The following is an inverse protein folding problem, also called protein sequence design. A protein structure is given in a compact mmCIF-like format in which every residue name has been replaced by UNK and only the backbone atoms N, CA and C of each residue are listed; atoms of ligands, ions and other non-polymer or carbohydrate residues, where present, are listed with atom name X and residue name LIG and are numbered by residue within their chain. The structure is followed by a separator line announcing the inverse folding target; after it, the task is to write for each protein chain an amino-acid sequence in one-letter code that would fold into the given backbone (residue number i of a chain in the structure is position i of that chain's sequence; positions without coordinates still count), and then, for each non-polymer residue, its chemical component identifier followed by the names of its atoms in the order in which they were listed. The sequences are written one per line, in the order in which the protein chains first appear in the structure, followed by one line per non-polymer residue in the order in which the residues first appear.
data_IF_933730001027
#
_entry.id   IF_933730001027
#
_cell.length_a   1.000
_cell.length_b   1.000
_cell.length_c   1.000
_cell.angle_alpha   90.00
_cell.angle_beta   90.00
_cell.angle_gamma   90.00
#
_symmetry.space_group_name_H-M   'P 1'
#
loop_
_entity.id
_entity.type
_entity.pdbx_description
1 polymer ?
#
# COMPACT_ATOMS: atom_id res chain seq x y z
N UNK A 1 31.91 2.01 53.88
CA UNK A 1 30.65 1.06 53.73
C UNK A 1 30.60 1.01 52.29
N UNK A 2 31.25 -0.11 51.78
CA UNK A 2 30.97 -0.35 49.84
C UNK A 2 29.75 -1.57 50.05
N UNK A 3 29.05 -0.75 49.08
CA UNK A 3 27.66 -1.43 48.39
C UNK A 3 27.97 -1.14 46.94
N UNK A 4 27.97 -3.07 46.74
CA UNK A 4 28.58 -2.86 45.19
C UNK A 4 26.88 -2.74 44.37
N UNK A 5 27.15 -2.36 43.17
CA UNK A 5 25.88 -1.90 42.13
C UNK A 5 26.08 -4.04 41.77
N UNK A 6 25.28 -4.80 41.52
CA UNK A 6 25.46 -5.71 40.71
C UNK A 6 25.00 -5.74 39.12
N UNK A 7 25.66 -5.90 37.93
CA UNK A 7 25.53 -5.48 36.40
C UNK A 7 24.32 -6.66 36.25
N UNK A 8 23.00 -6.52 36.08
CA UNK A 8 22.28 -7.04 35.38
C UNK A 8 22.48 -6.80 33.99
N UNK A 9 23.12 -8.16 33.35
CA UNK A 9 22.99 -8.03 31.96
C UNK A 9 21.10 -7.88 31.43
N UNK A 10 21.36 -7.15 30.13
CA UNK A 10 20.42 -6.83 29.37
C UNK A 10 20.20 -8.05 28.19
N UNK A 11 18.76 -8.86 29.05
CA UNK A 11 18.19 -9.39 28.10
C UNK A 11 17.79 -8.85 26.51
N UNK A 12 18.74 -9.16 25.71
CA UNK A 12 17.79 -8.37 24.29
C UNK A 12 16.00 -9.09 24.08
N UNK A 13 15.70 -8.46 23.94
CA UNK A 13 14.30 -8.04 23.54
C UNK A 13 14.55 -8.20 22.09
N UNK A 14 14.65 -9.34 21.54
CA UNK A 14 14.32 -9.70 20.16
C UNK A 14 13.03 -9.28 20.12
N UNK A 15 12.48 -8.74 18.88
CA UNK A 15 11.31 -8.30 18.39
C UNK A 15 10.91 -9.40 17.56
N UNK A 16 10.22 -10.32 18.09
CA UNK A 16 10.09 -11.74 17.27
C UNK A 16 9.28 -11.36 16.23
N UNK A 17 9.93 -11.46 14.67
CA UNK A 17 9.85 -11.20 13.52
C UNK A 17 8.07 -12.68 13.68
N UNK A 18 7.33 -12.76 13.22
CA UNK A 18 6.55 -13.64 13.31
C UNK A 18 7.40 -14.29 12.01
N UNK A 19 7.08 -15.67 11.85
CA UNK A 19 7.64 -16.68 10.92
C UNK A 19 6.54 -16.62 9.89
N UNK A 20 7.29 -16.66 8.34
CA UNK A 20 6.74 -16.35 7.07
C UNK A 20 6.00 -17.77 6.84
N UNK A 21 4.77 -17.63 7.59
CA UNK A 21 4.11 -19.00 7.00
C UNK A 21 2.60 -18.54 6.18
N UNK A 22 2.17 -17.60 6.56
CA UNK A 22 0.91 -16.85 6.15
C UNK A 22 0.96 -17.21 4.75
N UNK A 23 1.91 -16.63 3.69
CA UNK A 23 1.16 -16.70 2.19
C UNK A 23 1.28 -17.91 2.01
N UNK A 24 2.74 -19.07 2.13
CA UNK A 24 2.81 -20.36 2.16
C UNK A 24 1.23 -21.36 2.33
N UNK A 25 0.54 -20.69 3.75
CA UNK A 25 -1.06 -21.38 3.74
C UNK A 25 -2.05 -20.73 2.80
N UNK A 26 -1.55 -19.61 2.28
CA UNK A 26 -3.35 -19.12 1.43
C UNK A 26 -2.57 -19.80 0.24
N UNK A 27 -1.88 -19.65 -0.40
CA UNK A 27 -1.06 -20.43 -1.84
C UNK A 27 -1.14 -21.60 -1.71
N UNK A 28 -1.14 -22.55 -0.36
CA UNK A 28 -1.51 -24.05 -0.41
C UNK A 28 -3.12 -24.21 -0.35
N UNK A 29 -3.52 -23.34 0.09
CA UNK A 29 -5.43 -23.70 0.13
C UNK A 29 -5.94 -23.13 -1.00
N UNK A 30 -5.41 -22.07 -1.70
CA UNK A 30 -5.57 -21.68 -3.23
C UNK A 30 -5.74 -23.05 -4.49
N UNK A 31 -4.35 -23.64 -4.25
CA UNK A 31 -4.09 -24.86 -4.81
C UNK A 31 -4.89 -25.96 -4.62
N UNK A 32 -4.99 -26.08 -3.39
CA UNK A 32 -6.00 -27.18 -2.87
C UNK A 32 -7.14 -27.52 -4.02
N UNK A 33 -7.84 -26.14 -3.33
CA UNK A 33 -8.89 -25.28 -3.80
C UNK A 33 -9.54 -25.90 -5.79
N UNK A 34 -8.07 -25.24 -6.67
CA UNK A 34 -8.06 -25.44 -7.49
C UNK A 34 -7.72 -26.61 -8.38
N UNK A 35 -7.28 -28.07 -7.47
CA UNK A 35 -6.83 -28.97 -7.79
C UNK A 35 -8.33 -29.90 -7.32
N UNK A 36 -8.97 -29.56 -6.41
CA UNK A 36 -10.49 -29.67 -6.11
C UNK A 36 -11.05 -29.43 -7.45
N UNK A 37 -11.44 -28.29 -7.86
CA UNK A 37 -11.76 -28.22 -8.84
C UNK A 37 -11.50 -28.82 -10.41
N UNK A 38 -10.54 -28.86 -10.45
CA UNK A 38 -9.73 -29.49 -11.63
C UNK A 38 -10.54 -31.11 -11.84
N UNK A 39 -10.42 -31.61 -10.24
CA UNK A 39 -11.03 -32.96 -10.47
C UNK A 39 -12.62 -33.23 -10.85
N UNK A 40 -13.23 -32.08 -10.18
CA UNK A 40 -14.45 -32.03 -10.52
C UNK A 40 -15.15 -32.05 -12.20
N UNK A 41 -14.21 -30.94 -12.88
CA UNK A 41 -13.91 -30.61 -14.23
C UNK A 41 -13.93 -32.51 -14.87
N UNK A 42 -12.99 -32.92 -14.50
CA UNK A 42 -12.38 -34.34 -14.98
C UNK A 42 -13.78 -35.54 -15.18
N UNK A 43 -14.77 -34.98 -13.87
CA UNK A 43 -15.60 -36.04 -14.03
C UNK A 43 -17.30 -35.13 -14.50
N UNK A 44 -16.92 -34.04 -14.37
CA UNK A 44 -18.21 -33.39 -15.56
C UNK A 44 -17.45 -32.02 -16.44
N UNK A 45 -16.90 -32.18 -17.93
CA UNK A 45 -16.23 -31.14 -18.66
C UNK A 45 -17.28 -29.82 -18.96
N UNK A 46 -18.96 -30.15 -18.36
CA UNK A 46 -19.37 -29.56 -19.22
C UNK A 46 -20.33 -28.49 -17.85
N UNK A 47 -19.53 -29.24 -16.75
CA UNK A 47 -19.95 -28.02 -15.46
C UNK A 47 -19.94 -26.69 -15.25
N UNK A 48 -20.73 -25.87 -15.66
CA UNK A 48 -20.26 -24.49 -16.27
C UNK A 48 -20.46 -23.73 -14.59
N UNK A 49 -21.02 -23.78 -13.16
CA UNK A 49 -20.68 -23.72 -12.34
C UNK A 49 -19.25 -23.84 -12.04
N UNK A 50 -18.88 -25.23 -12.09
CA UNK A 50 -17.33 -25.49 -11.76
C UNK A 50 -16.50 -24.26 -12.41
N UNK A 51 -16.58 -24.26 -13.94
CA UNK A 51 -15.76 -23.74 -15.03
C UNK A 51 -15.63 -22.72 -14.60
N UNK A 52 -16.84 -21.53 -14.19
CA UNK A 52 -16.88 -20.31 -13.53
C UNK A 52 -15.99 -20.36 -12.22
N UNK A 53 -16.24 -21.33 -11.04
CA UNK A 53 -15.65 -20.91 -10.03
C UNK A 53 -13.76 -21.07 -10.50
N UNK A 54 -13.49 -21.66 -11.29
CA UNK A 54 -11.92 -22.00 -12.16
C UNK A 54 -11.57 -20.94 -12.77
N UNK A 55 -12.21 -20.14 -13.08
CA UNK A 55 -12.02 -19.38 -13.67
C UNK A 55 -12.18 -17.86 -13.02
N UNK A 56 -12.57 -17.48 -11.84
CA UNK A 56 -12.49 -16.89 -10.91
C UNK A 56 -11.51 -17.25 -9.91
N UNK A 57 -10.56 -18.40 -9.61
CA UNK A 57 -9.74 -18.71 -9.08
C UNK A 57 -8.43 -17.85 -9.93
N UNK A 58 -8.55 -18.41 -11.13
CA UNK A 58 -7.52 -18.27 -12.11
C UNK A 58 -7.40 -16.65 -12.09
N UNK A 59 -8.35 -16.11 -12.46
CA UNK A 59 -8.40 -14.28 -12.71
C UNK A 59 -7.86 -14.01 -11.03
N UNK A 60 -7.92 -14.32 -9.80
CA UNK A 60 -7.50 -13.71 -8.64
C UNK A 60 -5.66 -14.14 -8.90
N UNK A 61 -5.68 -15.24 -9.18
CA UNK A 61 -4.45 -15.40 -9.54
C UNK A 61 -3.37 -15.01 -10.63
N UNK A 62 -3.98 -13.99 -11.33
CA UNK A 62 -3.42 -13.73 -12.39
C UNK A 62 -3.01 -14.49 -13.53
N UNK A 63 -3.41 -15.38 -13.37
CA UNK A 63 -3.46 -16.71 -14.79
C UNK A 63 -4.59 -16.46 -15.87
N UNK A 64 -4.46 -14.89 -16.22
CA UNK A 64 -5.30 -14.82 -17.17
C UNK A 64 -5.85 -15.46 -18.93
N UNK A 65 -5.06 -16.34 -18.79
CA UNK A 65 -5.37 -17.09 -19.64
C UNK A 65 -6.04 -17.78 -20.01
N UNK A 66 -6.07 -18.81 -18.75
CA UNK A 66 -6.43 -20.38 -17.85
C UNK A 66 -8.12 -19.25 -17.58
N UNK A 67 -8.37 -18.27 -17.40
CA UNK A 67 -9.68 -17.56 -16.63
C UNK A 67 -10.56 -17.37 -18.09
N UNK A 68 -9.80 -17.09 -19.36
CA UNK A 68 -10.60 -16.70 -20.18
C UNK A 68 -10.90 -18.32 -20.85
N UNK A 69 -10.22 -19.21 -21.22
CA UNK A 69 -10.19 -20.27 -21.71
C UNK A 69 -12.06 -20.96 -20.95
N UNK A 70 -12.10 -20.69 -19.57
CA UNK A 70 -13.27 -21.14 -18.92
C UNK A 70 -14.03 -20.45 -19.41
N UNK A 71 -13.95 -19.11 -19.43
CA UNK A 71 -15.15 -18.32 -19.47
C UNK A 71 -15.66 -18.59 -20.98
N UNK A 72 -14.67 -18.30 -21.98
CA UNK A 72 -15.03 -18.99 -23.10
C UNK A 72 -15.85 -20.16 -23.47
N UNK A 73 -15.64 -21.25 -22.75
CA UNK A 73 -16.28 -22.35 -22.87
C UNK A 73 -17.65 -21.98 -22.12
N UNK A 74 -17.58 -21.61 -20.85
CA UNK A 74 -19.36 -21.07 -20.38
C UNK A 74 -19.86 -20.62 -21.42
N UNK A 75 -19.52 -19.14 -21.85
CA UNK A 75 -20.06 -18.12 -22.83
C UNK A 75 -20.68 -18.84 -24.10
N UNK A 76 -20.05 -19.83 -24.70
CA UNK A 76 -20.39 -20.74 -25.89
C UNK A 76 -21.33 -21.46 -25.78
N UNK A 77 -21.75 -22.22 -24.84
CA UNK A 77 -22.79 -22.97 -24.11
C UNK A 77 -24.00 -22.21 -23.81
N UNK A 78 -24.17 -20.92 -22.69
CA UNK A 78 -25.07 -19.85 -22.55
C UNK A 78 -24.22 -18.83 -22.40
N UNK A 79 -24.67 -17.66 -23.20
CA UNK A 79 -24.17 -16.79 -23.36
C UNK A 79 -24.50 -15.52 -22.65
N UNK A 80 -25.76 -15.91 -21.68
CA UNK A 80 -26.35 -14.99 -20.73
C UNK A 80 -25.90 -15.44 -19.26
N UNK A 81 -25.28 -16.21 -19.13
CA UNK A 81 -24.60 -16.49 -17.26
C UNK A 81 -24.06 -15.33 -16.67
N UNK A 82 -24.72 -14.66 -15.83
CA UNK A 82 -24.40 -13.18 -15.44
C UNK A 82 -23.12 -12.79 -14.74
N UNK A 83 -23.12 -14.18 -14.21
CA UNK A 83 -21.51 -14.27 -13.80
C UNK A 83 -20.18 -14.58 -14.50
N UNK A 84 -20.72 -15.07 -15.34
CA UNK A 84 -19.46 -15.70 -16.80
C UNK A 84 -19.46 -14.12 -17.26
N UNK A 85 -20.08 -13.42 -17.51
CA UNK A 85 -20.05 -11.92 -18.13
C UNK A 85 -19.19 -11.04 -16.92
N UNK A 86 -19.68 -11.33 -15.82
CA UNK A 86 -19.03 -10.70 -14.56
C UNK A 86 -17.49 -10.89 -15.12
N UNK A 87 -17.13 -12.05 -14.91
CA UNK A 87 -15.59 -12.29 -14.49
C UNK A 87 -15.22 -12.05 -16.57
N UNK A 88 -15.92 -12.34 -17.14
CA UNK A 88 -15.49 -11.70 -18.33
C UNK A 88 -15.43 -10.55 -18.49
N UNK A 89 -16.00 -9.67 -17.84
CA UNK A 89 -15.65 -8.04 -17.86
C UNK A 89 -14.37 -7.70 -16.97
N UNK A 90 -14.37 -8.35 -15.96
CA UNK A 90 -12.98 -8.40 -14.76
C UNK A 90 -11.84 -8.67 -15.57
N UNK A 91 -11.88 -9.83 -16.11
CA UNK A 91 -11.08 -9.86 -17.12
C UNK A 91 -10.32 -9.61 -18.23
N UNK A 92 -11.36 -8.61 -18.91
CA UNK A 92 -10.78 -7.37 -19.91
C UNK A 92 -10.43 -6.50 -19.36
N UNK A 93 -11.19 -6.44 -17.93
CA UNK A 93 -10.28 -4.82 -17.27
C UNK A 93 -8.91 -5.32 -17.16
N UNK A 94 -8.79 -6.39 -16.32
CA UNK A 94 -7.55 -6.48 -15.90
C UNK A 94 -6.56 -6.36 -16.85
N UNK A 95 -7.22 -6.85 -18.11
CA UNK A 95 -5.57 -6.50 -19.54
C UNK A 95 -6.18 -5.70 -20.44
N UNK A 96 -6.59 -4.10 -19.58
CA UNK A 96 -6.77 -3.24 -20.23
C UNK A 96 -7.55 -3.13 -20.91
N UNK A 97 -8.58 -4.01 -21.25
CA UNK A 97 -9.63 -3.80 -22.45
C UNK A 97 -11.03 -3.09 -21.79
N UNK A 98 -10.81 -1.94 -21.82
CA UNK A 98 -12.04 -1.13 -20.96
C UNK A 98 -12.96 -1.10 -21.48
N UNK A 99 -13.23 -1.43 -23.11
CA UNK A 99 -14.60 -1.12 -23.79
C UNK A 99 -15.60 -2.49 -23.75
N UNK A 100 -14.30 -3.30 -23.80
CA UNK A 100 -15.04 -5.25 -24.21
C UNK A 100 -15.40 -5.12 -22.28
N UNK A 101 -14.94 -4.65 -21.23
CA UNK A 101 -15.10 -4.68 -19.97
C UNK A 101 -16.41 -4.15 -19.80
N UNK A 102 -16.54 -2.74 -20.19
CA UNK A 102 -17.50 -2.15 -19.63
C UNK A 102 -19.44 -3.15 -20.61
N UNK A 103 -18.91 -3.10 -21.99
CA UNK A 103 -20.13 -4.32 -22.61
C UNK A 103 -20.54 -5.38 -21.70
N UNK A 104 -19.22 -6.14 -21.48
CA UNK A 104 -19.81 -7.59 -20.87
C UNK A 104 -20.71 -7.25 -19.24
N UNK A 105 -20.12 -6.23 -18.52
CA UNK A 105 -20.91 -5.12 -17.57
C UNK A 105 -22.56 -5.10 -17.88
N UNK A 106 -22.52 -4.41 -18.94
CA UNK A 106 -23.48 -4.11 -19.18
C UNK A 106 -24.80 -4.76 -19.97
N UNK A 107 -24.23 -5.83 -20.34
CA UNK A 107 -25.05 -7.00 -20.90
C UNK A 107 -25.82 -7.63 -19.44
N UNK A 108 -24.56 -7.93 -18.91
CA UNK A 108 -25.28 -8.65 -17.37
C UNK A 108 -26.26 -7.64 -16.87
N UNK A 109 -25.99 -6.27 -16.79
CA UNK A 109 -27.38 -5.51 -16.09
C UNK A 109 -28.59 -5.33 -17.12
N UNK A 110 -28.20 -5.51 -18.16
CA UNK A 110 -29.41 -5.66 -18.96
C UNK A 110 -30.61 -6.81 -18.86
N UNK A 111 -29.76 -7.95 -18.42
CA UNK A 111 -30.08 -9.39 -18.04
C UNK A 111 -30.92 -9.71 -17.50
N UNK A 112 -30.26 -8.81 -16.02
CA UNK A 112 -30.93 -8.77 -14.78
C UNK A 112 -30.48 -7.74 -13.95
N UNK A 113 -31.41 -6.69 -13.97
CA UNK A 113 -30.87 -5.23 -13.44
C UNK A 113 -30.96 -5.24 -11.81
N UNK A 114 -30.89 -6.56 -11.31
CA UNK A 114 -30.85 -6.49 -9.46
C UNK A 114 -29.28 -7.70 -9.41
N UNK A 115 -28.87 -7.76 -10.40
CA UNK A 115 -27.36 -8.19 -10.45
C UNK A 115 -26.81 -7.46 -10.02
N UNK A 116 -25.88 -7.62 -8.58
CA UNK A 116 -25.49 -6.46 -7.26
C UNK A 116 -24.20 -6.44 -8.38
N UNK A 117 -23.57 -7.44 -8.42
CA UNK A 117 -21.66 -7.14 -8.82
C UNK A 117 -21.35 -6.93 -10.14
N UNK A 118 -22.17 -6.98 -10.99
CA UNK A 118 -22.13 -5.55 -12.82
C UNK A 118 -22.43 -4.64 -11.81
N UNK A 119 -23.17 -4.08 -11.13
CA UNK A 119 -23.62 -2.61 -11.10
C UNK A 119 -22.43 -1.94 -10.43
N UNK A 120 -22.09 -2.59 -9.32
CA UNK A 120 -20.87 -2.53 -8.54
C UNK A 120 -19.49 -2.43 -9.78
N UNK A 121 -19.10 -3.08 -10.12
CA UNK A 121 -18.46 -2.77 -11.50
C UNK A 121 -18.13 -2.06 -12.13
N UNK A 122 -19.54 -1.85 -12.47
CA UNK A 122 -19.78 -0.69 -13.66
C UNK A 122 -19.66 1.20 -12.77
N UNK A 123 -20.21 0.77 -11.39
CA UNK A 123 -19.71 1.80 -10.62
C UNK A 123 -18.30 2.49 -10.53
N UNK A 124 -17.48 1.08 -10.00
CA UNK A 124 -15.99 1.37 -9.87
C UNK A 124 -15.58 2.28 -11.48
N UNK A 125 -16.16 1.77 -12.52
CA UNK A 125 -15.50 1.82 -13.89
C UNK A 125 -15.54 3.15 -14.00
N UNK A 126 -16.94 4.23 -13.80
CA UNK A 126 -17.72 5.19 -13.77
C UNK A 126 -16.74 6.19 -13.11
N UNK A 127 -16.54 5.82 -11.80
CA UNK A 127 -15.22 6.69 -10.82
C UNK A 127 -14.08 6.76 -11.03
N UNK A 128 -13.61 5.73 -11.82
CA UNK A 128 -12.05 6.08 -12.34
C UNK A 128 -11.97 6.96 -13.60
N UNK A 129 -13.23 6.62 -14.08
CA UNK A 129 -13.36 7.18 -15.33
C UNK A 129 -13.97 9.21 -15.07
N UNK A 130 -14.09 9.31 -14.12
CA UNK A 130 -14.50 10.27 -12.90
C UNK A 130 -16.09 10.89 -13.39
N UNK A 131 -16.84 9.95 -14.31
CA UNK A 131 -18.25 10.10 -14.51
C UNK A 131 -19.25 10.02 -12.97
N UNK A 132 -18.83 10.62 -12.11
CA UNK A 132 -18.86 10.62 -10.88
C UNK A 132 -20.55 10.22 -10.66
N UNK A 133 -21.64 11.17 -11.40
CA UNK A 133 -22.91 11.09 -11.24
C UNK A 133 -23.60 9.89 -11.36
N UNK A 134 -22.74 9.28 -12.76
CA UNK A 134 -23.02 7.34 -12.95
C UNK A 134 -23.24 6.65 -12.22
N UNK A 135 -21.66 6.37 -11.34
CA UNK A 135 -20.94 5.91 -9.99
C UNK A 135 -22.18 5.70 -9.05
N UNK A 136 -22.37 7.11 -8.59
CA UNK A 136 -23.59 7.53 -7.87
C UNK A 136 -24.73 6.89 -7.90
N UNK A 137 -25.47 6.74 -9.25
CA UNK A 137 -26.42 6.80 -9.68
C UNK A 137 -26.78 4.78 -8.96
N UNK A 138 -25.46 4.40 -9.60
CA UNK A 138 -25.40 2.50 -9.72
C UNK A 138 -25.22 2.55 -8.15
N UNK A 139 -24.07 3.15 -7.19
CA UNK A 139 -24.12 3.04 -5.62
C UNK A 139 -25.56 3.27 -5.25
N UNK A 140 -26.29 4.25 -5.12
CA UNK A 140 -27.50 4.29 -4.97
C UNK A 140 -28.94 3.25 -5.44
N UNK A 141 -28.67 2.60 -6.12
CA UNK A 141 -28.98 1.88 -7.08
C UNK A 141 -29.07 0.34 -6.32
N UNK A 142 -27.73 0.28 -5.82
CA UNK A 142 -27.28 -1.17 -5.15
C UNK A 142 -27.89 -1.00 -3.57
N UNK A 143 -27.74 0.50 -2.89
CA UNK A 143 -27.98 0.86 -1.44
C UNK A 143 -29.63 0.34 -1.47
N UNK A 144 -30.78 0.82 -2.46
CA UNK A 144 -31.38 0.43 -2.32
C UNK A 144 -32.21 -0.67 -2.54
N UNK A 145 -31.20 -1.86 -2.72
CA UNK A 145 -31.84 -3.31 -3.15
C UNK A 145 -30.91 -3.79 -1.57
N UNK A 146 -29.86 -3.63 -1.09
CA UNK A 146 -29.09 -4.10 0.13
C UNK A 146 -28.47 -3.07 0.35
N UNK A 147 -29.01 -2.86 1.85
CA UNK A 147 -28.76 -0.82 2.42
C UNK A 147 -27.37 -1.95 3.28
N UNK A 148 -26.71 -3.38 3.35
CA UNK A 148 -25.89 -3.66 4.17
C UNK A 148 -24.64 -4.22 3.20
N UNK A 149 -24.61 -3.38 2.05
CA UNK A 149 -23.50 -3.74 1.33
C UNK A 149 -22.43 -3.06 1.20
N UNK A 150 -21.50 -4.01 2.09
CA UNK A 150 -20.01 -3.11 2.18
C UNK A 150 -19.37 -2.45 1.37
N UNK A 151 -19.10 -2.76 -0.12
CA UNK A 151 -18.94 -2.48 -1.35
C UNK A 151 -19.49 -0.54 -1.90
N UNK A 152 -21.19 -1.01 -1.60
CA UNK A 152 -21.39 0.19 -1.76
C UNK A 152 -21.34 1.33 -1.06
N UNK A 153 -20.93 0.72 0.16
CA UNK A 153 -20.58 1.99 1.09
C UNK A 153 -19.57 2.38 1.32
N UNK A 154 -18.64 1.46 0.64
CA UNK A 154 -17.33 2.16 0.56
C UNK A 154 -17.07 3.07 -0.66
N UNK A 155 -17.49 2.49 -1.81
CA UNK A 155 -17.71 3.43 -3.11
C UNK A 155 -18.64 4.80 -3.03
N UNK A 156 -19.39 5.06 -1.86
CA UNK A 156 -20.14 6.10 -1.57
C UNK A 156 -19.00 6.71 -0.61
N UNK A 157 -18.23 6.06 -0.74
CA UNK A 157 -17.02 7.06 0.70
C UNK A 157 -16.44 7.83 -0.28
N UNK A 158 -15.83 7.06 -1.45
CA UNK A 158 -14.95 7.28 -2.67
C UNK A 158 -15.71 8.41 -3.21
N UNK A 159 -16.86 8.41 -3.33
CA UNK A 159 -17.74 9.76 -4.46
C UNK A 159 -17.82 10.56 -3.29
N UNK A 160 -17.47 10.83 -2.04
CA UNK A 160 -17.70 11.85 -0.92
C UNK A 160 -15.94 12.53 -0.83
N UNK A 161 -15.46 11.71 -1.30
CA UNK A 161 -13.77 12.02 -0.99
C UNK A 161 -13.64 12.66 -2.45
N UNK A 162 -13.86 12.25 -3.50
CA UNK A 162 -13.28 12.36 -4.85
C UNK A 162 -13.88 13.85 -5.51
N UNK A 163 -15.06 13.36 -5.81
CA UNK A 163 -16.56 14.13 -6.44
C UNK A 163 -16.47 15.39 -5.63
N UNK A 164 -16.32 15.41 -4.22
CA UNK A 164 -16.97 16.41 -3.38
C UNK A 164 -16.06 17.18 -2.41
N UNK A 165 -14.76 16.07 -2.21
CA UNK A 165 -14.17 16.59 -1.49
C UNK A 165 -14.36 16.61 0.26
N UNK A 166 -15.48 16.13 0.47
CA UNK A 166 -15.57 15.90 2.05
C UNK A 166 -15.20 15.06 2.28
N UNK A 167 -14.21 15.18 2.81
CA UNK A 167 -13.70 14.13 4.09
C UNK A 167 -14.06 13.37 4.67
N UNK A 168 -15.17 14.59 5.71
CA UNK A 168 -15.91 14.10 6.79
C UNK A 168 -16.85 13.04 6.24
N UNK A 169 -17.47 13.72 5.38
CA UNK A 169 -18.38 12.55 4.84
C UNK A 169 -17.65 10.97 4.36
N UNK A 170 -17.07 11.62 3.74
CA UNK A 170 -16.40 10.07 3.41
C UNK A 170 -16.33 8.72 4.28
N UNK A 171 -15.03 9.76 5.14
CA UNK A 171 -14.85 8.74 6.72
C UNK A 171 -16.31 7.65 7.00
N UNK A 172 -17.51 8.89 7.38
CA UNK A 172 -18.70 8.08 7.94
C UNK A 172 -19.17 6.91 6.76
N UNK A 173 -18.78 7.16 5.55
CA UNK A 173 -18.93 6.09 4.79
C UNK A 173 -18.33 4.42 4.75
N UNK A 174 -16.93 4.87 5.03
CA UNK A 174 -15.99 3.95 5.09
C UNK A 174 -16.18 3.51 6.46
N UNK A 175 -16.44 3.90 7.43
CA UNK A 175 -17.02 3.74 8.82
C UNK A 175 -17.93 2.32 8.63
N UNK A 176 -19.23 2.78 8.12
CA UNK A 176 -20.26 1.77 7.39
C UNK A 176 -19.98 0.76 7.31
N UNK A 177 -19.19 0.87 6.05
CA UNK A 177 -18.44 -0.22 5.18
C UNK A 177 -17.74 -1.39 6.36
N UNK A 178 -16.86 -0.47 6.98
CA UNK A 178 -16.16 -1.47 8.62
C UNK A 178 -17.39 -2.27 9.28
N UNK A 179 -18.35 -1.22 9.33
CA UNK A 179 -18.99 -1.96 10.74
C UNK A 179 -20.14 -3.37 9.98
N UNK A 180 -20.14 -2.89 8.78
CA UNK A 180 -20.99 -4.13 8.22
C UNK A 180 -19.89 -5.23 7.87
N UNK A 181 -18.54 -5.25 7.52
CA UNK A 181 -17.84 -6.37 7.47
C UNK A 181 -16.18 -5.61 7.80
N UNK A 182 -15.99 -6.17 9.25
CA UNK A 182 -15.13 -5.48 10.09
C UNK A 182 -13.26 -6.18 9.25
N UNK A 183 -13.40 -6.71 8.72
CA UNK A 183 -12.32 -6.74 8.29
C UNK A 183 -12.05 -6.45 6.34
N UNK A 184 -13.10 -5.27 5.59
CA UNK A 184 -12.59 -4.73 4.61
C UNK A 184 -11.32 -3.57 4.83
N UNK A 185 -10.66 -4.38 3.92
CA UNK A 185 -8.84 -3.75 4.18
C UNK A 185 -9.18 -2.81 3.34
N UNK A 186 -10.01 -2.36 2.03
CA UNK A 186 -9.39 -0.79 1.54
C UNK A 186 -10.35 0.17 2.31
N UNK A 187 -11.41 0.15 3.35
CA UNK A 187 -12.20 0.83 3.63
C UNK A 187 -11.33 1.33 5.39
N UNK A 188 -10.82 0.48 5.58
CA UNK A 188 -10.13 0.86 7.17
C UNK A 188 -8.37 1.61 6.64
N UNK A 189 -8.01 0.89 5.43
CA UNK A 189 -6.72 1.52 4.99
C UNK A 189 -7.17 3.08 4.58
N UNK A 190 -8.38 3.36 4.16
CA UNK A 190 -9.15 4.73 3.48
C UNK A 190 -8.94 5.13 4.85
N UNK A 191 -9.86 5.18 6.05
CA UNK A 191 -10.10 5.73 7.64
C UNK A 191 -8.66 6.04 7.73
N UNK A 192 -7.28 5.26 7.49
CA UNK A 192 -5.85 5.12 8.19
C UNK A 192 -5.19 6.87 7.30
N UNK A 193 -5.82 6.42 6.29
CA UNK A 193 -5.00 8.12 5.18
C UNK A 193 -5.57 9.10 5.86
N UNK A 194 -7.21 8.92 5.45
CA UNK A 194 -7.79 10.05 6.09
C UNK A 194 -7.38 11.22 7.01
N UNK A 195 -7.50 9.95 8.19
CA UNK A 195 -7.33 10.53 9.37
C UNK A 195 -6.29 10.92 9.70
N UNK A 196 -4.88 10.07 9.11
CA UNK A 196 -3.44 10.75 8.82
C UNK A 196 -3.58 11.95 8.31
N UNK A 197 -3.97 12.32 7.05
CA UNK A 197 -4.14 13.43 6.32
C UNK A 197 -4.48 14.78 7.43
N UNK A 198 -5.66 14.33 8.50
CA UNK A 198 -6.35 15.39 8.97
C UNK A 198 -5.53 15.50 10.44
N UNK A 199 -4.27 15.09 10.73
CA UNK A 199 -3.70 14.91 11.97
C UNK A 199 -4.12 13.92 13.17
N UNK A 200 -5.16 13.19 13.00
CA UNK A 200 -5.94 12.70 13.83
C UNK A 200 -5.06 11.52 14.39
N UNK A 201 -5.07 11.30 15.75
CA UNK A 201 -4.49 10.28 16.29
C UNK A 201 -5.32 8.84 16.08
N UNK A 202 -6.41 8.44 15.53
CA UNK A 202 -7.23 7.57 15.07
C UNK A 202 -6.87 7.08 14.01
N UNK A 203 -6.08 7.46 13.20
CA UNK A 203 -4.92 6.90 12.12
C UNK A 203 -4.20 6.00 12.50
N UNK A 204 -3.25 6.04 13.84
CA UNK A 204 -2.49 4.53 14.64
C UNK A 204 -3.42 3.21 14.38
N UNK A 205 -4.95 3.75 14.99
CA UNK A 205 -5.76 2.37 15.25
C UNK A 205 -6.19 1.79 14.19
N UNK A 206 -6.07 2.54 13.08
CA UNK A 206 -6.27 1.88 12.05
C UNK A 206 -5.34 1.26 11.17
N UNK A 207 -4.16 2.19 10.93
CA UNK A 207 -3.11 0.84 10.50
C UNK A 207 -2.93 0.05 11.63
N UNK A 208 -3.10 -0.24 13.01
CA UNK A 208 -2.96 -1.31 14.00
C UNK A 208 -3.48 -2.44 13.43
N UNK A 209 -4.74 -2.16 12.58
CA UNK A 209 -5.96 -2.83 12.43
C UNK A 209 -5.38 -3.64 11.48
N UNK A 210 -4.66 -2.67 10.29
CA UNK A 210 -4.43 -3.40 9.24
C UNK A 210 -3.58 -4.54 9.54
N UNK A 211 -2.30 -4.10 10.21
CA UNK A 211 -1.62 -4.64 10.66
C UNK A 211 -1.83 -6.57 11.21
N UNK A 212 -2.77 -5.85 11.87
CA UNK A 212 -3.43 -7.21 12.82
C UNK A 212 -4.56 -7.86 11.54
N UNK A 213 -4.63 -7.63 10.34
CA UNK A 213 -5.05 -8.48 9.37
C UNK A 213 -4.14 -9.30 8.67
N UNK A 214 -3.14 -8.46 8.39
CA UNK A 214 -1.71 -9.36 7.77
C UNK A 214 -0.56 -8.38 8.42
N UNK A 215 0.34 -8.99 8.95
CA UNK A 215 1.46 -8.73 9.45
C UNK A 215 2.53 -8.78 9.06
N UNK A 216 2.28 -8.79 7.70
CA UNK A 216 3.09 -8.65 6.48
C UNK A 216 3.21 -7.56 5.39
N UNK A 217 2.26 -6.96 5.61
CA UNK A 217 2.36 -5.94 5.23
C UNK A 217 2.98 -4.73 5.48
N UNK A 218 3.73 -4.50 4.66
CA UNK A 218 5.04 -3.47 4.46
C UNK A 218 4.04 -1.95 4.34
N UNK A 219 3.38 -1.65 3.86
CA UNK A 219 2.51 -0.65 3.85
C UNK A 219 2.09 0.15 4.71
N UNK A 220 1.16 -0.82 5.70
CA UNK A 220 0.74 -0.05 6.91
C UNK A 220 1.37 0.07 7.61
N UNK A 221 2.72 -0.58 7.75
CA UNK A 221 3.64 0.02 8.97
C UNK A 221 4.40 1.18 8.43
N UNK A 222 4.75 1.07 6.63
CA UNK A 222 5.43 2.62 6.47
C UNK A 222 4.54 3.52 6.55
N UNK A 223 3.12 3.50 6.77
CA UNK A 223 1.85 4.76 6.35
C UNK A 223 2.19 5.16 8.00
N UNK A 224 2.09 4.45 9.60
CA UNK A 224 1.81 4.40 10.46
C UNK A 224 3.54 4.77 10.69
N UNK A 225 4.60 4.82 10.31
CA UNK A 225 5.77 4.94 10.28
C UNK A 225 5.99 6.59 9.99
N UNK A 226 5.78 6.69 9.04
CA UNK A 226 4.93 8.18 8.52
C UNK A 226 4.55 9.40 9.42
N UNK A 227 3.25 9.07 9.93
CA UNK A 227 2.12 9.00 10.79
C UNK A 227 3.02 9.57 11.88
N UNK A 228 3.91 8.92 12.45
CA UNK A 228 4.93 8.82 13.21
C UNK A 228 5.51 9.94 13.38
N UNK A 229 6.61 9.80 12.08
CA UNK A 229 7.48 10.68 11.76
C UNK A 229 7.30 12.37 11.93
N UNK A 230 5.69 12.38 11.30
CA UNK A 230 4.78 14.02 11.18
C UNK A 230 5.16 14.66 12.40
N UNK A 231 4.71 13.69 13.38
CA UNK A 231 4.08 13.97 14.43
C UNK A 231 5.52 14.04 15.82
N UNK A 232 6.62 13.80 15.14
CA UNK A 232 7.77 13.49 16.10
C UNK A 232 7.52 12.49 17.01
N UNK A 233 6.85 11.35 16.91
CA UNK A 233 7.12 10.53 17.36
C UNK A 233 8.28 9.51 17.47
N UNK A 234 9.17 9.89 17.52
CA UNK A 234 10.58 9.41 16.78
C UNK A 234 10.58 7.51 16.84
N UNK A 235 10.29 7.13 18.57
CA UNK A 235 10.78 5.88 18.78
C UNK A 235 9.14 4.67 17.60
N UNK A 236 8.38 5.32 17.79
CA UNK A 236 6.81 4.12 16.84
C UNK A 236 7.78 4.18 15.42
N UNK A 237 7.98 5.96 14.83
CA UNK A 237 8.43 5.85 13.39
C UNK A 237 9.74 5.23 13.19
N UNK A 238 10.51 4.71 14.49
CA UNK A 238 11.82 3.73 14.06
C UNK A 238 11.45 2.56 14.06
N UNK A 239 10.62 1.91 14.65
CA UNK A 239 10.07 0.50 15.08
C UNK A 239 9.33 0.38 13.40
N UNK A 240 8.75 1.15 13.41
CA UNK A 240 7.98 0.73 11.59
C UNK A 240 9.09 0.34 10.40
N UNK A 241 9.47 1.94 10.55
CA UNK A 241 10.42 1.49 9.36
C UNK A 241 11.60 0.61 9.26
N UNK A 242 12.33 0.09 10.64
CA UNK A 242 13.13 -1.12 11.20
C UNK A 242 12.33 -2.39 10.72
N UNK A 243 11.07 -2.75 10.75
CA UNK A 243 10.10 -3.91 10.38
C UNK A 243 10.25 -3.63 8.54
N UNK A 244 9.94 -2.40 8.21
CA UNK A 244 9.75 -2.22 6.62
C UNK A 244 10.90 -3.06 5.91
N UNK A 245 12.31 -2.04 6.66
CA UNK A 245 13.54 -2.72 6.64
C UNK A 245 14.22 -4.12 6.29
N UNK A 246 13.16 -4.76 7.09
CA UNK A 246 13.14 -6.28 7.23
C UNK A 246 12.74 -6.71 6.90
N UNK A 247 10.83 -6.52 6.28
CA UNK A 247 10.06 -7.21 5.26
C UNK A 247 10.60 -6.95 4.09
N UNK A 248 11.50 -5.62 3.17
CA UNK A 248 12.31 -5.52 2.33
C UNK A 248 13.51 -4.98 2.45
N UNK A 249 14.50 -5.94 2.52
CA UNK A 249 15.93 -5.12 2.42
C UNK A 249 16.12 -4.18 1.38
N UNK A 250 15.43 -4.11 0.10
CA UNK A 250 15.49 -3.08 -0.67
C UNK A 250 14.62 -1.95 -0.09
N UNK A 251 14.09 -1.35 0.67
CA UNK A 251 13.57 -0.30 0.83
C UNK A 251 13.90 0.90 0.74
N UNK A 252 14.48 1.45 0.33
CA UNK A 252 15.67 2.65 0.01
C UNK A 252 14.64 3.83 0.75
N UNK A 253 13.27 4.18 1.22
CA UNK A 253 12.62 5.36 1.49
C UNK A 253 12.74 4.85 3.44
N UNK A 254 12.37 3.44 3.37
CA UNK A 254 12.68 3.32 5.47
C UNK A 254 13.74 3.31 5.85
N UNK A 255 14.99 2.90 5.38
CA UNK A 255 16.45 3.58 4.94
C UNK A 255 16.70 5.17 5.16
N UNK A 256 16.42 5.66 4.25
CA UNK A 256 16.33 7.16 4.22
C UNK A 256 15.68 8.08 5.19
N UNK A 257 14.35 7.72 6.01
CA UNK A 257 13.59 7.74 6.67
C UNK A 257 14.21 7.40 8.37
N UNK A 258 15.17 6.37 8.02
CA UNK A 258 15.65 6.14 9.32
C UNK A 258 17.03 6.80 9.82
N UNK A 259 17.80 7.26 8.87
CA UNK A 259 18.84 7.86 8.79
C UNK A 259 18.13 9.19 8.74
N UNK A 260 17.20 10.22 8.45
CA UNK A 260 16.74 11.23 9.03
C UNK A 260 16.12 11.63 10.38
N UNK A 261 15.52 10.09 11.08
CA UNK A 261 15.00 10.47 12.45
C UNK A 261 16.21 10.42 13.15
N UNK A 262 17.39 9.42 13.11
CA UNK A 262 18.84 9.46 13.77
C UNK A 262 19.52 10.81 13.89
N UNK A 263 19.25 11.57 12.69
CA UNK A 263 19.83 13.04 12.11
C UNK A 263 19.13 14.47 13.23
N UNK A 264 17.41 13.77 13.49
CA UNK A 264 16.55 14.48 14.27
C UNK A 264 17.52 14.73 16.10
N UNK A 265 17.64 13.47 16.30
CA UNK A 265 18.16 12.69 17.64
C UNK A 265 19.38 13.06 17.78
N UNK A 266 20.33 13.90 17.38
CA UNK A 266 21.79 13.88 16.97
C UNK A 266 22.98 12.80 17.07
N UNK A 267 22.41 11.58 16.93
CA UNK A 267 22.87 9.87 16.26
C UNK A 267 23.55 10.45 15.01
N UNK A 268 24.41 11.21 14.96
CA UNK A 268 24.69 11.35 13.37
C UNK A 268 25.60 10.02 13.05
N UNK A 269 26.31 9.49 13.32
CA UNK A 269 27.37 8.38 13.34
C UNK A 269 26.19 7.00 12.68
N UNK A 270 25.08 7.29 13.71
CA UNK A 270 23.76 5.81 13.36
C UNK A 270 23.69 6.64 11.69
N UNK A 271 22.53 8.00 11.75
CA UNK A 271 22.31 8.23 10.32
C UNK A 271 23.33 7.87 9.62
N UNK A 272 24.61 8.15 9.29
CA UNK A 272 25.24 8.00 8.54
C UNK A 272 25.22 6.25 7.80
N UNK A 273 25.10 5.19 9.05
CA UNK A 273 24.90 4.09 8.58
C UNK A 273 23.84 3.91 7.78
N UNK A 274 22.42 4.38 8.04
CA UNK A 274 21.31 4.44 7.30
C UNK A 274 21.27 4.93 6.21
N UNK A 275 22.02 5.73 5.81
CA UNK A 275 22.39 6.64 4.36
C UNK A 275 23.20 5.90 4.03
N UNK A 276 24.12 5.02 4.09
CA UNK A 276 25.22 4.35 3.71
C UNK A 276 23.95 2.70 3.22
N UNK A 277 23.08 2.56 4.17
CA UNK A 277 22.31 1.22 2.98
C UNK A 277 21.39 1.60 1.80
N UNK A 278 20.61 3.09 2.15
CA UNK A 278 19.95 3.48 1.12
C UNK A 278 20.98 3.60 -0.49
N UNK A 279 22.23 4.02 -0.07
CA UNK A 279 22.72 4.65 -1.01
C UNK A 279 23.63 3.09 -1.48
N UNK A 280 23.56 2.01 -1.18
CA UNK A 280 24.36 1.09 -1.59
C UNK A 280 22.57 0.00 -2.23
N UNK A 281 21.68 0.32 -1.96
CA UNK A 281 20.60 0.29 -2.84
C UNK A 281 20.46 1.20 -4.24
N UNK A 282 20.47 2.47 -3.77
CA UNK A 282 20.51 3.44 -5.31
C UNK A 282 21.28 4.23 -4.91
N UNK A 283 22.81 4.12 -5.41
CA UNK A 283 23.74 5.24 -5.22
C UNK A 283 23.72 6.84 -5.65
N UNK A 284 22.99 6.66 -6.87
CA UNK A 284 22.42 7.97 -7.33
C UNK A 284 20.69 8.97 -6.36
N UNK A 285 20.53 8.15 -5.79
CA UNK A 285 19.90 8.88 -4.55
C UNK A 285 20.44 10.17 -3.65
N UNK A 286 20.26 11.34 -4.29
CA UNK A 286 20.42 12.59 -3.65
C UNK A 286 20.28 13.32 -2.65
N UNK A 287 18.97 12.79 -2.45
CA UNK A 287 18.30 12.73 -0.87
C UNK A 287 18.93 12.37 0.35
N UNK A 288 19.50 10.77 -0.10
CA UNK A 288 20.54 10.33 0.81
C UNK A 288 21.92 10.69 0.59
N UNK A 289 22.73 11.24 0.16
CA UNK A 289 23.68 11.65 -0.47
C UNK A 289 23.57 12.97 0.62
N UNK A 290 22.75 14.26 -0.08
CA UNK A 290 22.54 15.09 0.95
C UNK A 290 22.67 14.56 2.68
N UNK A 291 21.73 13.89 2.85
CA UNK A 291 21.70 13.51 3.88
C UNK A 291 22.50 12.94 5.28
N UNK A 292 23.27 12.27 4.38
CA UNK A 292 24.75 11.87 5.06
C UNK A 292 25.76 12.97 4.76
N UNK A 293 26.02 13.56 3.60
CA UNK A 293 26.46 15.07 3.33
C UNK A 293 26.48 15.68 4.96
N UNK A 294 25.07 15.81 4.53
CA UNK A 294 24.80 16.71 6.30
C UNK A 294 25.17 16.24 7.50
N UNK A 295 25.32 14.85 7.87
CA UNK A 295 25.72 14.10 9.19
C UNK A 295 27.27 14.38 8.98
N UNK A 296 27.89 14.37 8.12
CA UNK A 296 29.48 14.89 7.98
C UNK A 296 29.84 16.12 8.34
N UNK A 297 28.63 16.68 7.85
CA UNK A 297 29.25 18.45 8.30
C UNK A 297 29.05 19.15 10.01
N UNK A 298 27.71 18.05 10.37
CA UNK A 298 27.75 17.60 11.75
C UNK A 298 28.86 17.27 12.45
N UNK A 299 29.32 16.44 12.34
CA UNK A 299 30.54 15.76 12.77
C UNK A 299 32.03 16.15 12.88
N UNK A 300 32.28 17.37 11.46
CA UNK A 300 33.23 18.11 11.23
C UNK A 300 34.26 17.77 9.97
N UNK A 301 33.42 16.79 9.76
CA UNK A 301 34.02 15.66 8.43
C UNK A 301 33.59 16.65 7.02
N UNK A 302 34.56 17.70 7.03
CA UNK A 302 33.97 18.40 5.94
C UNK A 302 34.44 17.86 4.32
N UNK A 303 35.79 16.93 4.61
CA UNK A 303 35.72 16.45 2.97
C UNK A 303 34.76 15.33 2.65
N UNK A 304 34.23 14.92 3.41
CA UNK A 304 33.06 13.74 3.12
C UNK A 304 32.02 14.62 2.75
N UNK A 305 31.94 15.79 3.83
CA UNK A 305 30.46 16.34 3.37
C UNK A 305 30.22 17.00 1.98
N UNK A 306 31.32 17.65 1.58
CA UNK A 306 31.54 18.36 0.32
C UNK A 306 31.44 17.24 -0.90
N UNK A 307 32.22 16.20 -0.34
CA UNK A 307 32.08 15.23 -1.53
C UNK A 307 30.74 14.85 -1.63
N UNK A 308 29.81 14.40 -1.06
CA UNK A 308 28.68 14.14 -1.15
C UNK A 308 27.34 15.23 -1.44
N UNK A 309 27.52 16.09 -1.06
CA UNK A 309 26.65 17.67 -1.77
C UNK A 309 27.13 17.93 -2.84
N UNK A 310 28.67 17.71 -3.23
CA UNK A 310 28.62 17.72 -5.12
C UNK A 310 28.48 16.55 -5.82
N UNK A 311 28.42 15.15 -5.13
CA UNK A 311 27.51 14.36 -5.87
C UNK A 311 26.38 14.25 -5.87
N UNK A 312 25.83 14.87 -5.05
CA UNK A 312 24.13 15.09 -4.94
C UNK A 312 23.21 16.03 -5.61
N UNK A 313 24.61 16.74 -6.17
CA UNK A 313 23.93 17.71 -6.80
C UNK A 313 24.12 17.37 -8.45
N UNK A 314 25.47 16.29 -9.04
CA UNK A 314 25.28 16.17 -9.82
C UNK A 314 24.52 14.98 -10.89
N UNK A 315 23.46 14.95 -9.55
CA UNK A 315 22.13 13.85 -9.56
C UNK A 315 21.19 14.95 -9.79
N UNK A 316 21.15 15.90 -9.28
CA UNK A 316 20.18 16.79 -8.66
C UNK A 316 20.83 18.50 -9.01
N UNK A 317 20.58 19.04 -9.96
CA UNK A 317 21.73 20.27 -9.84
C UNK A 317 20.95 21.47 -9.20
N UNK A 318 19.28 21.17 -8.94
CA UNK A 318 18.80 21.93 -8.03
C UNK A 318 18.71 21.88 -6.86
N UNK A 319 19.04 20.56 -6.37
CA UNK A 319 18.40 20.78 -4.54
C UNK A 319 19.41 21.34 -3.81
N UNK A 320 18.69 22.30 -3.39
CA UNK A 320 19.11 23.83 -2.48
C UNK A 320 19.73 23.56 -1.75
N UNK A 321 19.31 22.44 -0.51
CA UNK A 321 19.87 21.44 0.51
C UNK A 321 21.65 21.65 0.36
N UNK A 322 22.22 20.83 -0.66
CA UNK A 322 23.56 20.52 -1.04
C UNK A 322 24.07 22.03 -1.28
N UNK A 323 23.88 22.85 -2.15
CA UNK A 323 24.06 24.32 -2.62
C UNK A 323 24.46 25.01 -1.34
N UNK A 324 23.64 24.94 -0.74
CA UNK A 324 23.26 25.96 0.83
C UNK A 324 25.15 25.36 1.68
N UNK A 325 24.98 23.74 1.70
CA UNK A 325 25.66 23.28 2.60
C UNK A 325 27.46 23.54 1.90
N UNK A 326 27.81 23.23 0.78
CA UNK A 326 28.73 23.56 0.27
C UNK A 326 28.83 25.24 0.28
N UNK A 327 28.15 26.23 0.53
CA UNK A 327 28.38 27.23 0.80
C UNK A 327 28.55 27.75 1.86
N UNK A 328 28.22 26.59 3.01
CA UNK A 328 28.74 27.11 4.57
C UNK A 328 30.19 26.22 4.58
N UNK A 329 30.27 25.63 4.06
CA UNK A 329 31.93 24.96 4.12
C UNK A 329 32.53 25.94 3.31
N UNK A 330 32.67 26.48 2.18
CA UNK A 330 32.86 27.78 1.67
C UNK A 330 33.35 28.78 2.23
N UNK A 331 32.54 29.38 3.33
CA UNK A 331 32.38 30.81 4.57
C UNK A 331 33.22 30.21 5.48
N UNK A 332 33.03 29.14 5.44
CA UNK A 332 33.94 28.68 6.80
C UNK A 332 35.69 28.24 6.79
N UNK A 333 36.05 28.10 5.41
CA UNK A 333 37.29 27.64 4.85
C UNK A 333 37.80 28.95 5.04
N UNK A 334 36.90 30.13 4.25
CA UNK A 334 37.73 31.86 3.95
C UNK A 334 37.40 32.58 5.25
N UNK A 335 36.93 32.12 6.43
CA UNK A 335 37.27 33.16 7.61
C UNK A 335 38.34 32.21 7.92
N UNK A 336 38.63 31.07 7.84
CA UNK A 336 40.00 30.60 8.82
C UNK A 336 41.20 30.87 8.27
N UNK A 337 41.12 31.08 6.80
CA UNK A 337 42.08 31.68 5.90
C UNK A 337 42.29 32.77 6.28
N UNK A 338 41.43 33.97 6.89
CA UNK A 338 41.46 35.49 7.07
C UNK A 338 41.75 35.50 8.63
N UNK A 339 41.86 34.86 9.46
CA UNK A 339 42.43 34.91 10.31
C UNK A 339 43.86 34.19 10.93
#
# INVERSE_FOLDING_TARGET
MVIGCSNTSNENDSVLVPEVNEPVAAINKGRATLDSLNALIIDNPNNLDVLESRAALYLGARNLAYAKADIDAVLAVDSNRLRALEILGDLNFATNITRESRDAWQKCMRLDPSYVPCRLKMAQLYHVVTEFEKSAELVDGVLNLDLNNPEAHFLKGLLMRDALGDTLQALQWFQKAIDIAPDYVEAIDMCGVLYSALDNPLAVAYYDRLIALDTLNKLSFYNRGMYYLKNQQWNGAIEDFTICTKLDPADIESFFNLGYIHLQLDLRREAIGYFNQALSIQPINHRALYGRGYAFELLGDITNAEKDYREALSYNPDHEGSRQGIMRIQRANSQTLAN
#
